data_IF_631960528226
#
_entry.id   IF_631960528226
#
_cell.length_a   1.000
_cell.length_b   1.000
_cell.length_c   1.000
_cell.angle_alpha   90.00
_cell.angle_beta   90.00
_cell.angle_gamma   90.00
#
_symmetry.space_group_name_H-M   'P 1'
#
loop_
_entity.id
_entity.type
_entity.pdbx_description
1 polymer ?
#
# COMPACT_ATOMS: atom_id res chain seq x y z
N UNK A 1 23.33 -2.66 20.67
CA UNK A 1 22.78 -4.09 19.84
C UNK A 1 22.34 -5.14 20.25
N UNK A 2 22.19 -5.39 21.84
CA UNK A 2 21.85 -6.54 22.07
C UNK A 2 20.15 -6.44 22.21
N UNK A 3 19.35 -5.37 21.81
CA UNK A 3 17.98 -5.95 21.89
C UNK A 3 17.35 -5.50 20.57
N UNK A 4 18.47 -5.63 19.51
CA UNK A 4 18.07 -4.98 18.41
C UNK A 4 17.48 -6.45 17.36
N UNK A 5 16.28 -6.91 17.19
CA UNK A 5 15.93 -7.83 16.74
C UNK A 5 15.54 -7.52 14.88
N UNK A 6 15.23 -9.08 14.28
CA UNK A 6 15.22 -9.11 12.77
C UNK A 6 13.57 -8.48 12.90
N UNK A 7 12.72 -9.25 13.38
CA UNK A 7 11.46 -8.02 12.98
C UNK A 7 11.16 -6.37 13.54
N UNK A 8 12.17 -5.86 14.28
CA UNK A 8 12.54 -4.18 14.44
C UNK A 8 12.94 -4.01 13.19
N UNK A 9 14.33 -4.37 12.54
CA UNK A 9 14.86 -4.04 11.29
C UNK A 9 14.07 -4.20 10.11
N UNK A 10 13.09 -5.20 10.11
CA UNK A 10 12.10 -5.27 9.04
C UNK A 10 10.94 -4.49 9.22
N UNK A 11 10.46 -3.82 10.29
CA UNK A 11 9.55 -2.70 10.50
C UNK A 11 10.42 -1.69 10.07
N UNK A 12 11.66 -1.42 10.54
CA UNK A 12 12.18 -0.01 9.78
C UNK A 12 12.51 0.23 8.73
N UNK A 13 12.56 -1.02 8.03
CA UNK A 13 13.05 -0.50 6.59
C UNK A 13 11.91 -0.68 6.04
N UNK A 14 10.54 -1.17 6.10
CA UNK A 14 9.37 -1.29 5.67
C UNK A 14 8.59 0.34 5.89
N UNK A 15 8.49 0.44 7.18
CA UNK A 15 8.58 2.04 7.76
C UNK A 15 9.20 3.25 6.39
N UNK A 16 10.24 2.86 6.17
CA UNK A 16 11.55 4.08 6.15
C UNK A 16 11.40 3.80 4.09
N UNK A 17 10.68 2.36 3.67
CA UNK A 17 10.62 2.50 2.02
C UNK A 17 8.97 3.21 1.81
N UNK A 18 8.43 2.70 2.45
CA UNK A 18 7.07 3.28 2.58
C UNK A 18 7.00 4.74 2.67
N UNK A 19 8.09 5.70 3.40
CA UNK A 19 7.56 6.55 3.49
C UNK A 19 8.45 7.73 2.42
N UNK A 20 9.29 6.82 1.77
CA UNK A 20 9.89 7.30 0.56
C UNK A 20 9.08 7.70 -0.42
N UNK A 21 8.21 6.41 -0.82
CA UNK A 21 7.24 6.14 -1.73
C UNK A 21 6.14 7.45 -1.74
N UNK A 22 5.71 7.73 -0.12
CA UNK A 22 5.09 8.71 -0.31
C UNK A 22 5.24 10.23 -0.02
N UNK A 23 6.57 10.05 0.80
CA UNK A 23 6.32 11.65 1.54
C UNK A 23 6.30 13.20 0.38
N UNK A 24 6.64 12.87 -0.48
CA UNK A 24 7.19 14.01 -1.88
C UNK A 24 6.23 15.05 -1.45
N UNK A 25 6.03 16.25 -1.30
CA UNK A 25 5.52 17.04 -1.40
C UNK A 25 4.04 16.79 -0.58
N UNK A 26 4.34 16.09 0.60
CA UNK A 26 3.03 15.48 1.60
C UNK A 26 3.29 15.68 2.71
N UNK A 27 4.47 15.00 3.48
CA UNK A 27 4.57 14.75 4.83
C UNK A 27 6.02 13.86 5.33
N UNK A 28 6.33 14.47 6.57
CA UNK A 28 7.79 13.68 6.56
C UNK A 28 7.63 12.39 6.90
N UNK A 29 9.11 11.88 7.17
CA UNK A 29 8.82 9.87 7.22
C UNK A 29 8.84 9.87 8.95
N UNK A 30 8.62 10.72 9.89
CA UNK A 30 8.18 10.70 11.25
C UNK A 30 6.99 10.62 11.33
N UNK A 31 6.05 11.27 10.78
CA UNK A 31 4.79 11.34 11.05
C UNK A 31 4.37 10.21 10.24
N UNK A 32 4.76 10.02 9.17
CA UNK A 32 4.27 8.41 8.18
C UNK A 32 5.08 7.47 9.24
N UNK A 33 5.91 6.96 10.14
CA UNK A 33 6.36 6.04 11.13
C UNK A 33 4.90 6.14 12.31
N UNK A 34 4.71 7.32 12.57
CA UNK A 34 4.13 7.50 14.21
C UNK A 34 2.65 6.95 13.06
N UNK A 35 2.29 7.18 11.83
CA UNK A 35 0.60 6.88 11.48
C UNK A 35 0.89 5.55 11.04
N UNK A 36 1.99 4.87 10.77
CA UNK A 36 1.89 3.24 10.55
C UNK A 36 2.14 2.57 12.47
N UNK A 37 2.50 3.13 13.06
CA UNK A 37 2.40 2.42 14.12
C UNK A 37 1.37 2.89 15.29
N UNK A 38 0.30 3.80 14.72
CA UNK A 38 -1.08 3.65 15.23
C UNK A 38 -2.01 2.98 14.71
N UNK A 39 -1.37 2.58 13.56
CA UNK A 39 -2.88 1.38 13.01
C UNK A 39 -1.93 0.10 13.12
N UNK A 40 -3.24 -1.10 13.12
CA UNK A 40 -3.17 -2.22 13.29
C UNK A 40 -1.83 -3.24 12.07
N UNK A 41 -1.63 -2.36 11.39
CA UNK A 41 -0.80 -2.90 10.20
C UNK A 41 0.67 -3.44 10.44
N UNK A 42 1.60 -3.10 11.01
CA UNK A 42 2.31 -3.59 11.57
C UNK A 42 2.05 -4.93 12.35
N UNK A 43 0.95 -5.42 12.96
CA UNK A 43 0.66 -6.49 13.35
C UNK A 43 0.24 -7.71 12.82
N UNK A 44 -0.67 -7.32 11.55
CA UNK A 44 -0.67 -7.91 10.26
C UNK A 44 0.54 -8.31 9.61
N UNK A 45 1.93 -7.79 9.60
CA UNK A 45 2.93 -7.99 8.76
C UNK A 45 3.65 -8.71 10.00
N UNK A 46 3.92 -9.25 10.88
CA UNK A 46 4.32 -10.09 12.27
C UNK A 46 3.61 -11.10 12.35
N UNK A 47 2.39 -11.17 11.96
CA UNK A 47 1.48 -12.90 12.13
C UNK A 47 1.11 -13.52 10.94
N UNK A 48 1.01 -14.72 11.10
CA UNK A 48 1.10 -15.79 10.23
C UNK A 48 -0.91 -16.25 9.39
N UNK A 49 -1.43 -15.80 10.14
CA UNK A 49 -2.90 -15.82 9.60
C UNK A 49 -3.20 -15.88 8.30
N UNK A 50 -3.97 -16.48 7.88
CA UNK A 50 -4.83 -16.98 6.75
C UNK A 50 -5.84 -15.63 6.59
N UNK A 51 -5.56 -15.25 5.57
CA UNK A 51 -6.48 -13.97 5.14
C UNK A 51 -7.46 -13.49 3.75
N UNK A 52 -8.81 -13.95 3.78
CA UNK A 52 -9.34 -13.99 2.60
C UNK A 52 -8.95 -12.74 2.18
N UNK A 53 -9.57 -12.25 0.50
CA UNK A 53 -9.43 -11.15 -0.06
C UNK A 53 -10.70 -10.49 0.49
N UNK A 54 -11.65 -10.91 1.45
CA UNK A 54 -12.61 -9.91 1.41
C UNK A 54 -12.64 -9.38 2.80
N UNK A 55 -11.63 -10.56 3.66
CA UNK A 55 -11.36 -9.93 5.07
C UNK A 55 -10.25 -9.17 4.88
N UNK A 56 -9.04 -9.14 4.04
CA UNK A 56 -8.13 -8.61 3.28
C UNK A 56 -9.04 -7.07 3.09
N UNK A 57 -9.30 -7.10 2.45
CA UNK A 57 -10.36 -6.04 2.02
C UNK A 57 -11.18 -4.81 3.15
N UNK A 58 -11.85 -5.54 4.13
CA UNK A 58 -12.01 -5.01 5.48
C UNK A 58 -10.64 -4.50 6.46
N UNK A 59 -9.64 -5.21 6.30
CA UNK A 59 -8.67 -4.94 6.88
C UNK A 59 -7.76 -3.65 6.67
N UNK A 60 -7.71 -3.59 5.27
CA UNK A 60 -7.09 -2.42 4.10
C UNK A 60 -7.84 -1.42 4.56
N UNK A 61 -9.06 -1.34 4.23
CA UNK A 61 -9.86 -0.17 4.43
C UNK A 61 -9.52 0.38 6.58
N UNK A 62 -9.88 -0.31 6.81
CA UNK A 62 -9.66 -0.41 8.38
C UNK A 62 -7.68 0.51 8.63
N UNK A 63 -7.06 0.19 8.20
CA UNK A 63 -5.23 0.18 8.10
C UNK A 63 -6.15 1.74 7.53
N UNK A 64 -6.37 1.57 6.17
CA UNK A 64 -6.05 3.01 5.90
C UNK A 64 -6.86 4.08 6.04
N UNK A 65 -7.82 4.24 7.07
CA UNK A 65 -8.42 5.23 8.23
C UNK A 65 -7.43 5.38 9.46
N UNK A 66 -7.40 4.38 9.89
CA UNK A 66 -6.50 4.20 10.82
C UNK A 66 -5.27 5.62 10.58
N UNK A 67 -4.24 5.37 8.94
CA UNK A 67 -3.16 6.12 8.67
C UNK A 67 -3.89 7.21 8.31
N UNK A 68 -5.32 7.62 7.79
CA UNK A 68 -5.58 8.92 7.83
C UNK A 68 -5.88 9.64 9.26
N UNK A 69 -6.88 9.59 10.12
CA UNK A 69 -6.54 10.01 11.39
C UNK A 69 -5.61 10.31 11.92
N UNK A 70 -4.74 9.12 11.75
CA UNK A 70 -3.46 10.01 12.60
C UNK A 70 -2.59 10.56 11.82
N UNK A 71 -2.12 10.34 10.35
CA UNK A 71 -1.72 11.82 9.85
C UNK A 71 -2.30 13.60 9.96
N UNK A 72 -4.08 12.86 9.76
CA UNK A 72 -4.56 14.51 10.32
C UNK A 72 -4.52 14.62 11.77
N UNK A 73 -4.06 14.20 12.84
CA UNK A 73 -3.66 14.43 13.82
C UNK A 73 -2.65 14.82 14.29
N UNK A 74 -1.46 14.62 13.46
CA UNK A 74 -0.60 15.44 13.45
C UNK A 74 0.30 16.56 12.26
N UNK A 75 -1.34 17.14 12.05
CA UNK A 75 -1.61 18.48 10.92
C UNK A 75 -1.47 18.28 9.61
N UNK A 76 -1.22 17.00 9.35
CA UNK A 76 -1.33 16.77 7.77
C UNK A 76 -2.70 17.13 7.19
N UNK A 77 -2.87 17.72 6.76
CA UNK A 77 -3.65 18.40 6.08
C UNK A 77 -4.94 17.19 4.54
N UNK A 78 -3.64 17.39 4.30
CA UNK A 78 -4.33 16.80 2.57
C UNK A 78 -3.87 15.24 2.22
N UNK A 79 -4.47 14.09 3.95
CA UNK A 79 -4.13 12.81 3.37
C UNK A 79 -5.55 12.14 2.71
N UNK A 80 -5.29 11.80 1.65
CA UNK A 80 -6.15 10.90 1.13
C UNK A 80 -6.14 9.62 1.05
N UNK A 81 -6.86 8.65 1.05
CA UNK A 81 -7.52 7.32 0.67
C UNK A 81 -5.97 6.74 -0.16
N UNK A 82 -5.87 7.04 -1.64
CA UNK A 82 -4.60 6.67 -2.49
C UNK A 82 -3.32 7.07 -1.49
N UNK A 83 -3.08 7.75 -1.35
CA UNK A 83 -1.67 8.02 -0.03
C UNK A 83 -1.92 6.99 1.16
N UNK A 84 -2.84 7.09 1.44
CA UNK A 84 -2.71 5.79 2.76
C UNK A 84 -2.85 4.15 1.75
N UNK A 85 -3.39 3.77 0.92
CA UNK A 85 -3.42 2.17 0.34
C UNK A 85 -2.08 2.58 -0.32
N UNK A 86 -1.19 3.54 -0.59
CA UNK A 86 0.24 3.39 -1.25
C UNK A 86 1.03 2.90 -0.03
N UNK A 87 0.83 3.52 1.30
CA UNK A 87 1.80 3.16 2.23
C UNK A 87 1.56 1.84 2.45
N UNK A 88 -0.01 1.17 3.04
CA UNK A 88 -0.09 -0.34 2.60
C UNK A 88 0.78 -1.11 1.93
N UNK A 89 0.45 -0.87 0.89
CA UNK A 89 0.98 -1.45 0.00
C UNK A 89 2.68 -1.77 0.21
N UNK A 90 3.44 -0.36 0.28
CA UNK A 90 4.71 -0.76 -0.23
C UNK A 90 5.09 -1.08 1.32
N UNK A 91 4.33 -0.71 2.37
CA UNK A 91 5.11 -1.14 4.30
C UNK A 91 4.50 -2.90 3.83
N UNK A 92 3.68 -3.37 3.30
CA UNK A 92 3.43 -4.88 3.18
C UNK A 92 4.27 -5.70 2.21
N UNK A 93 4.48 -4.94 0.96
CA UNK A 93 5.39 -5.93 -0.07
C UNK A 93 7.07 -5.64 0.20
N UNK A 94 6.97 -4.82 1.48
CA UNK A 94 8.44 -4.79 2.19
C UNK A 94 8.46 -5.78 3.02
N UNK A 95 7.77 -5.98 3.86
CA UNK A 95 7.54 -6.78 5.05
C UNK A 95 6.94 -8.22 5.35
N UNK A 96 6.27 -8.20 4.11
CA UNK A 96 5.63 -9.68 3.63
C UNK A 96 6.20 -10.02 2.49
N UNK A 97 5.57 -9.74 1.63
CA UNK A 97 5.30 -10.26 0.15
C UNK A 97 7.57 -10.33 -0.37
N UNK A 98 7.99 -9.84 0.20
CA UNK A 98 9.79 -9.78 -0.34
C UNK A 98 10.01 -10.82 0.51
N UNK A 99 9.86 -11.01 2.10
CA UNK A 99 10.33 -11.83 3.11
C UNK A 99 10.00 -13.29 2.61
N UNK A 100 8.67 -12.79 2.12
CA UNK A 100 8.02 -14.71 1.91
C UNK A 100 8.34 -14.80 0.70
N UNK A 101 9.21 -14.12 -0.23
CA UNK A 101 9.01 -14.56 -1.83
C UNK A 101 7.94 -14.42 -2.71
N UNK A 102 6.85 -13.77 -1.84
CA UNK A 102 5.73 -13.83 -2.67
C UNK A 102 4.82 -15.26 -2.40
N UNK A 103 5.32 -16.17 -1.88
CA UNK A 103 4.89 -17.54 -1.63
C UNK A 103 3.80 -17.74 -0.80
N UNK A 104 4.01 -16.91 0.35
CA UNK A 104 2.40 -17.30 1.56
C UNK A 104 1.27 -16.54 1.06
N UNK A 105 0.51 -17.54 1.47
CA UNK A 105 -1.15 -17.21 1.42
C UNK A 105 -1.56 -15.74 1.30
N UNK A 106 -1.28 -14.90 2.38
CA UNK A 106 -1.66 -13.74 2.26
C UNK A 106 -0.80 -12.66 0.86
N UNK A 107 0.20 -13.19 0.29
CA UNK A 107 0.67 -12.19 -0.75
C UNK A 107 -0.25 -12.37 -2.17
N UNK A 108 -1.13 -13.13 -1.71
CA UNK A 108 -2.22 -12.99 -3.05
C UNK A 108 -3.57 -12.09 -2.76
N UNK A 109 -3.39 -11.67 -1.72
CA UNK A 109 -4.87 -10.33 -0.70
C UNK A 109 -3.68 -9.27 -1.13
N UNK A 110 -2.54 -8.93 -0.95
CA UNK A 110 -1.82 -7.82 -1.09
C UNK A 110 -2.01 -6.75 -2.41
N UNK A 111 -2.42 -5.69 -1.79
CA UNK A 111 -2.56 -4.74 -3.33
C UNK A 111 -1.31 -4.51 -4.09
N UNK A 112 -1.17 -4.46 -5.24
CA UNK A 112 -0.16 -3.50 -5.68
C UNK A 112 -0.24 -2.15 -5.47
N UNK A 113 0.97 -1.50 -4.89
CA UNK A 113 1.14 -0.09 -4.94
C UNK A 113 0.81 0.66 -6.48
N UNK A 114 -0.61 1.52 -6.18
CA UNK A 114 -0.88 2.24 -6.95
C UNK A 114 -0.47 3.55 -7.10
N UNK A 115 0.04 3.68 -7.81
CA UNK A 115 1.06 4.92 -8.24
C UNK A 115 1.29 5.60 -9.95
N UNK A 116 1.67 6.18 -10.14
CA UNK A 116 1.88 7.52 -11.59
C UNK A 116 2.65 6.07 -12.35
N UNK A 117 3.52 5.65 -12.02
CA UNK A 117 4.55 4.70 -12.89
C UNK A 117 3.65 3.62 -13.11
N UNK A 118 2.69 2.68 -12.06
CA UNK A 118 2.24 1.47 -12.31
C UNK A 118 0.82 1.94 -13.55
N UNK A 119 0.30 3.45 -12.67
CA UNK A 119 -1.16 3.78 -14.11
C UNK A 119 -0.59 3.89 -15.39
N UNK A 120 0.67 4.61 -15.46
CA UNK A 120 0.79 5.07 -16.89
C UNK A 120 1.31 3.73 -17.69
N UNK A 121 2.17 2.75 -16.53
CA UNK A 121 2.20 1.27 -17.50
C UNK A 121 0.89 0.51 -17.98
N UNK A 122 -0.05 0.53 -17.26
CA UNK A 122 -1.07 0.15 -17.40
C UNK A 122 -1.80 0.44 -18.45
N UNK A 123 -1.77 2.01 -18.21
CA UNK A 123 -2.75 2.72 -19.92
C UNK A 123 -2.16 2.27 -21.07
N UNK A 124 -0.84 1.72 -21.27
CA UNK A 124 -1.11 1.01 -23.00
C UNK A 124 -1.77 -0.26 -22.88
N UNK A 125 -2.36 -1.02 -21.85
CA UNK A 125 -3.30 -2.11 -22.47
C UNK A 125 -4.71 -1.77 -22.93
N UNK A 126 -4.50 -2.52 -23.58
CA UNK A 126 -6.80 -2.28 -25.07
C UNK A 126 -7.34 -1.78 -23.35
N UNK A 127 -8.28 -1.32 -23.58
CA UNK A 127 -9.57 -0.61 -22.65
C UNK A 127 -9.07 -0.01 -21.03
N UNK A 128 -7.90 0.50 -21.19
CA UNK A 128 -7.55 1.20 -19.67
C UNK A 128 -6.50 2.36 -20.04
N UNK A 129 -6.70 3.03 -21.24
CA UNK A 129 -5.84 4.08 -21.51
C UNK A 129 -6.12 5.46 -20.59
N UNK A 130 -7.43 5.37 -20.19
CA UNK A 130 -7.83 6.96 -19.14
C UNK A 130 -6.53 6.48 -17.71
N UNK A 131 -6.03 5.60 -17.72
CA UNK A 131 -5.69 5.18 -16.17
C UNK A 131 -4.32 6.39 -16.03
N UNK A 132 -3.60 6.66 -17.22
CA UNK A 132 -2.65 8.01 -17.01
C UNK A 132 -3.00 9.02 -16.24
N UNK A 133 -4.37 9.32 -16.72
CA UNK A 133 -5.06 10.67 -16.32
C UNK A 133 -5.11 10.59 -14.63
N UNK A 134 -5.60 9.51 -13.65
CA UNK A 134 -6.06 9.12 -12.58
C UNK A 134 -4.57 9.75 -11.63
N UNK A 135 -4.85 10.80 -11.31
CA UNK A 135 -3.79 11.05 -9.54
C UNK A 135 -4.02 10.57 -8.69
N UNK A 136 -3.48 9.46 -8.56
CA UNK A 136 -3.46 8.66 -7.26
C UNK A 136 -3.23 9.43 -6.08
N UNK A 137 -2.44 10.55 -6.08
CA UNK A 137 -2.37 10.99 -4.42
C UNK A 137 -4.03 12.00 -4.23
N UNK A 138 -5.17 12.11 -5.31
CA UNK A 138 -6.30 12.45 -5.03
C UNK A 138 -7.06 11.24 -5.00
N UNK A 139 -7.14 10.02 -4.98
CA UNK A 139 -8.02 9.08 -4.88
C UNK A 139 -8.91 9.02 -3.51
N UNK A 140 -10.49 9.50 -3.17
CA UNK A 140 -10.84 9.09 -2.60
C UNK A 140 -11.07 7.43 -2.64
N UNK A 141 -11.36 7.07 -1.09
CA UNK A 141 -11.68 5.82 -0.63
C UNK A 141 -12.56 5.03 -2.04
N UNK A 142 -14.06 5.88 -2.02
CA UNK A 142 -14.33 5.45 -3.40
C UNK A 142 -13.72 4.56 -4.87
N UNK A 143 -13.49 5.63 -4.92
CA UNK A 143 -12.60 5.83 -6.32
C UNK A 143 -11.48 4.96 -6.46
N UNK A 144 -10.47 4.56 -5.03
CA UNK A 144 -9.76 3.48 -4.65
C UNK A 144 -10.46 2.28 -5.54
N UNK A 145 -11.96 1.73 -4.62
CA UNK A 145 -12.18 0.43 -4.76
C UNK A 145 -12.83 0.39 -6.21
N UNK A 146 -13.44 1.07 -6.65
CA UNK A 146 -13.70 1.37 -8.23
C UNK A 146 -12.17 0.76 -9.20
N UNK A 147 -11.29 1.60 -9.11
CA UNK A 147 -10.48 1.20 -9.71
C UNK A 147 -10.01 -0.43 -9.56
N UNK A 148 -9.62 -0.28 -7.89
CA UNK A 148 -9.45 -1.72 -7.47
C UNK A 148 -10.00 -2.62 -8.43
N UNK A 149 -11.52 -2.17 -8.16
CA UNK A 149 -12.35 -3.48 -8.90
C UNK A 149 -12.73 -3.66 -10.37
N UNK A 150 -12.47 -2.65 -10.88
CA UNK A 150 -11.82 -2.67 -12.00
C UNK A 150 -10.55 -3.07 -12.89
N UNK A 151 -9.48 -3.14 -12.25
CA UNK A 151 -8.24 -4.02 -11.90
C UNK A 151 -8.38 -5.44 -12.38
N UNK A 152 -9.22 -5.74 -11.01
CA UNK A 152 -9.48 -7.04 -10.83
C UNK A 152 -10.44 -7.63 -11.62
N UNK A 153 -11.23 -7.07 -12.31
CA UNK A 153 -12.28 -7.55 -13.62
C UNK A 153 -11.24 -7.91 -14.79
N UNK A 154 -10.27 -6.90 -14.94
CA UNK A 154 -9.56 -6.76 -16.24
C UNK A 154 -8.03 -8.03 -16.17
N UNK A 155 -7.97 -7.86 -14.80
CA UNK A 155 -6.32 -8.96 -14.77
C UNK A 155 -6.86 -10.40 -13.81
N UNK A 156 -8.55 -10.20 -14.00
CA UNK A 156 -8.58 -11.99 -12.91
C UNK A 156 -8.67 -11.73 -11.18
N UNK A 157 -7.53 -10.85 -11.03
CA UNK A 157 -6.88 -10.39 -9.79
C UNK A 157 -6.72 -9.15 -9.28
N UNK A 158 -6.06 -8.74 -8.61
CA UNK A 158 -5.90 -7.30 -8.24
C UNK A 158 -4.75 -7.47 -6.53
N UNK A 159 -3.66 -7.90 -6.78
CA UNK A 159 -2.35 -8.32 -6.04
C UNK A 159 -1.37 -8.02 -6.39
N UNK A 160 0.12 -7.67 -5.70
CA UNK A 160 1.40 -7.35 -6.39
C UNK A 160 1.84 -8.04 -7.26
N UNK A 161 1.14 -8.78 -7.93
CA UNK A 161 1.86 -9.29 -9.03
C UNK A 161 1.64 -8.53 -10.15
N UNK A 162 0.41 -7.91 -10.04
CA UNK A 162 0.21 -6.38 -11.49
C UNK A 162 1.57 -5.49 -11.51
N UNK A 163 2.50 -6.03 -10.42
CA UNK A 163 3.94 -4.83 -10.27
C UNK A 163 4.86 -5.22 -11.66
N UNK A 164 4.47 -6.10 -12.11
CA UNK A 164 4.76 -6.47 -13.63
C UNK A 164 4.90 -5.90 -14.31
N UNK A 165 3.93 -4.57 -14.64
CA UNK A 165 3.93 -3.87 -15.30
C UNK A 165 4.19 -2.50 -14.63
N UNK A 166 5.13 -2.58 -13.41
CA UNK A 166 5.56 -1.50 -12.46
C UNK A 166 7.01 -1.33 -13.16
N UNK A 167 7.58 -0.63 -14.63
CA UNK A 167 8.74 -0.02 -14.84
C UNK A 167 9.23 1.07 -14.49
N UNK A 168 10.08 0.55 -13.06
CA UNK A 168 11.31 1.94 -13.00
C UNK A 168 12.07 2.24 -13.95
N UNK A 169 12.09 3.34 -14.58
CA UNK A 169 12.96 4.43 -15.44
C UNK A 169 13.50 5.29 -14.30
#
# INVERSE_FOLDING_TARGET
MKNYTFDQHRHNYATWTAARAVQRDFTTTAKIKYAIEQSSLQRFAQDDNEVSVEQFATLHQRWAEQIISALKAEGVQTVTYGRASKLISIYLKTSVILCNKGQCYRSSSIHPPIDGILLRSLSILPGLSDLKSIKWTLLEKDDYWKLAERLRNHFGSFDWRLEYYWMPR
#
